data_IF_892872385637
#
_entry.id   IF_892872385637
#
_cell.length_a   1.000
_cell.length_b   1.000
_cell.length_c   1.000
_cell.angle_alpha   90.00
_cell.angle_beta   90.00
_cell.angle_gamma   90.00
#
_symmetry.space_group_name_H-M   'P 1'
#
loop_
_entity.id
_entity.type
_entity.pdbx_description
1 polymer ?
#
# COMPACT_ATOMS: atom_id res chain seq x y z
N UNK A 1 -14.30 -5.12 -35.35
CA UNK A 1 -14.81 -5.30 -34.56
C UNK A 1 -14.45 -5.98 -33.67
N UNK A 2 -13.47 -5.73 -32.49
CA UNK A 2 -12.24 -5.95 -31.55
C UNK A 2 -12.68 -7.19 -30.90
N UNK A 3 -11.40 -7.88 -30.88
CA UNK A 3 -10.98 -9.20 -30.36
C UNK A 3 -9.95 -8.74 -29.32
N UNK A 4 -10.70 -7.88 -28.42
CA UNK A 4 -10.04 -7.78 -27.23
C UNK A 4 -10.27 -7.26 -25.66
N UNK A 5 -11.65 -7.93 -26.05
CA UNK A 5 -12.39 -7.61 -24.71
C UNK A 5 -13.29 -8.40 -23.96
N UNK A 6 -12.70 -9.62 -23.90
CA UNK A 6 -13.33 -11.16 -23.14
C UNK A 6 -12.30 -12.09 -22.99
N UNK A 7 -10.91 -11.41 -21.89
CA UNK A 7 -9.96 -11.87 -21.44
C UNK A 7 -10.20 -11.68 -19.72
N UNK A 8 -11.19 -10.94 -19.70
CA UNK A 8 -11.83 -10.49 -17.72
C UNK A 8 -11.84 -12.21 -17.70
N UNK A 9 -10.59 -13.08 -17.54
CA UNK A 9 -11.13 -14.72 -16.72
C UNK A 9 -11.28 -14.33 -15.65
N UNK A 10 -12.51 -14.76 -15.53
CA UNK A 10 -12.76 -15.46 -14.37
C UNK A 10 -12.00 -15.87 -13.28
N UNK A 11 -10.47 -15.77 -13.26
CA UNK A 11 -9.88 -16.86 -12.57
C UNK A 11 -10.39 -16.71 -10.85
N UNK A 12 -10.97 -16.41 -10.23
CA UNK A 12 -11.04 -16.17 -9.03
C UNK A 12 -12.62 -17.46 -9.10
N UNK A 13 -13.44 -18.01 -9.96
CA UNK A 13 -14.20 -19.26 -10.05
C UNK A 13 -13.40 -20.40 -10.17
N UNK A 14 -12.12 -20.77 -10.31
CA UNK A 14 -11.72 -21.91 -10.52
C UNK A 14 -10.81 -22.46 -9.54
N UNK A 15 -10.40 -21.65 -8.49
CA UNK A 15 -9.19 -22.26 -7.60
C UNK A 15 -10.09 -22.29 -6.23
N UNK A 16 -11.41 -21.91 -5.84
CA UNK A 16 -11.91 -22.24 -4.80
C UNK A 16 -11.18 -21.23 -3.53
N UNK A 17 -10.89 -20.41 -3.56
CA UNK A 17 -10.67 -18.73 -2.78
C UNK A 17 -12.24 -18.56 -2.77
N UNK A 18 -12.27 -18.17 -1.23
CA UNK A 18 -13.38 -17.45 -0.80
C UNK A 18 -13.05 -15.91 -1.12
N UNK A 19 -14.70 -15.81 -1.56
CA UNK A 19 -14.71 -14.76 -2.43
C UNK A 19 -14.43 -13.44 -1.76
N UNK A 20 -14.04 -13.28 -0.17
CA UNK A 20 -13.43 -11.86 0.57
C UNK A 20 -12.40 -12.25 0.79
N UNK A 21 -11.72 -11.41 0.48
CA UNK A 21 -10.49 -10.71 0.68
C UNK A 21 -10.58 -9.37 1.23
N UNK A 22 -9.68 -9.08 2.06
CA UNK A 22 -8.98 -7.96 2.94
C UNK A 22 -7.94 -7.45 2.46
N UNK A 23 -8.60 -6.08 1.54
CA UNK A 23 -7.07 -5.81 0.78
C UNK A 23 -7.08 -3.99 1.15
N UNK A 24 -5.81 -3.80 1.49
CA UNK A 24 -5.19 -2.32 1.79
C UNK A 24 -5.76 -1.93 0.78
N UNK A 25 -6.38 -0.88 1.09
CA UNK A 25 -6.58 0.44 -0.05
C UNK A 25 -5.57 1.58 0.35
N UNK A 26 -5.32 1.80 -1.21
CA UNK A 26 -4.14 2.46 -1.71
C UNK A 26 -2.79 1.90 -1.36
N UNK A 27 -2.00 0.57 -1.55
CA UNK A 27 -1.01 0.16 -0.96
C UNK A 27 0.35 0.83 -1.86
N UNK A 28 -0.37 1.01 -2.75
CA UNK A 28 0.51 1.70 -4.25
C UNK A 28 1.13 3.11 -3.93
N UNK A 29 0.16 3.96 -3.05
CA UNK A 29 0.85 4.92 -2.62
C UNK A 29 2.13 5.14 -1.31
N UNK A 30 3.06 6.02 -1.63
CA UNK A 30 4.19 6.22 -0.92
C UNK A 30 4.96 7.39 -1.17
N UNK A 31 5.12 8.15 -0.38
CA UNK A 31 5.92 9.66 -0.57
C UNK A 31 7.11 9.72 -0.32
N UNK A 32 7.88 8.75 -1.92
CA UNK A 32 9.34 8.97 -1.79
C UNK A 32 10.18 9.99 -1.50
N UNK A 33 9.81 11.27 -2.34
CA UNK A 33 10.55 12.56 -2.12
C UNK A 33 10.69 12.84 -0.56
N UNK A 34 9.66 12.48 0.42
CA UNK A 34 10.03 12.64 2.17
C UNK A 34 10.59 12.00 3.00
N UNK A 35 11.24 10.67 2.02
CA UNK A 35 12.09 9.50 2.52
C UNK A 35 13.65 9.95 1.75
N UNK A 36 13.59 10.80 0.71
CA UNK A 36 14.88 11.01 -0.39
C UNK A 36 15.09 9.23 -0.64
N UNK A 37 14.38 8.69 -1.28
CA UNK A 37 14.26 7.77 -2.24
C UNK A 37 13.92 8.35 -3.88
N UNK A 38 14.98 7.55 -4.55
CA UNK A 38 14.71 7.78 -5.77
C UNK A 38 12.86 7.24 -6.28
N UNK A 39 12.16 7.91 -7.02
CA UNK A 39 10.95 7.17 -7.50
C UNK A 39 11.34 6.14 -8.31
N UNK A 40 12.56 5.39 -9.11
CA UNK A 40 12.23 4.54 -9.56
C UNK A 40 12.72 3.24 -8.65
N UNK A 41 13.90 3.54 -7.78
CA UNK A 41 14.30 2.93 -6.72
C UNK A 41 12.66 2.51 -5.63
N UNK A 42 11.66 3.59 -5.54
CA UNK A 42 10.55 3.54 -4.72
C UNK A 42 9.23 2.43 -5.39
N UNK A 43 9.37 2.69 -6.61
CA UNK A 43 8.96 1.71 -7.21
C UNK A 43 8.96 0.25 -6.87
N UNK A 44 10.57 0.01 -6.63
CA UNK A 44 10.91 -1.69 -6.72
C UNK A 44 10.74 -1.85 -5.61
N UNK A 45 10.50 -0.81 -4.34
CA UNK A 45 10.21 -1.39 -3.50
C UNK A 45 9.07 -2.31 -2.60
N UNK A 46 9.10 -3.21 -1.81
CA UNK A 46 7.64 -3.90 -1.40
C UNK A 46 6.56 -3.03 -1.00
N UNK A 47 5.87 -3.13 -1.27
CA UNK A 47 4.37 -2.05 -0.80
C UNK A 47 4.28 -2.09 0.84
N UNK A 48 4.56 -3.52 1.35
CA UNK A 48 3.96 -3.81 2.70
C UNK A 48 5.50 -2.95 3.36
N UNK A 49 6.56 -2.98 3.06
CA UNK A 49 7.65 -2.08 3.37
C UNK A 49 7.34 -0.58 3.18
N UNK A 50 6.64 0.11 2.29
CA UNK A 50 6.59 1.48 1.65
C UNK A 50 5.35 1.88 2.63
N UNK A 51 4.23 0.83 3.05
CA UNK A 51 3.28 1.25 4.40
C UNK A 51 3.86 1.43 5.68
N UNK A 52 5.04 0.28 6.01
CA UNK A 52 5.60 0.76 7.13
C UNK A 52 6.00 2.03 7.34
N UNK A 53 6.68 1.68 6.49
CA UNK A 53 7.55 3.84 7.15
C UNK A 53 6.53 4.67 7.20
N UNK A 54 5.70 4.84 6.66
CA UNK A 54 4.43 5.71 6.82
C UNK A 54 3.79 5.40 8.04
N UNK A 55 3.41 4.29 8.76
CA UNK A 55 3.02 4.51 9.93
C UNK A 55 3.81 4.13 10.97
N UNK A 56 5.26 4.07 10.89
CA UNK A 56 5.88 4.11 11.73
C UNK A 56 6.21 5.91 12.12
N UNK A 57 6.50 6.46 11.04
CA UNK A 57 6.57 7.87 10.92
C UNK A 57 5.10 8.48 11.73
N UNK A 58 3.80 8.03 11.15
CA UNK A 58 2.57 8.84 12.05
C UNK A 58 2.65 8.17 13.52
N UNK A 59 2.86 6.95 13.74
CA UNK A 59 3.45 6.77 15.19
C UNK A 59 3.85 7.76 15.86
N UNK A 60 5.30 7.88 15.44
CA UNK A 60 6.24 8.70 16.11
C UNK A 60 5.86 10.09 16.42
N UNK A 61 4.86 10.57 15.48
CA UNK A 61 4.33 12.02 15.30
C UNK A 61 3.10 11.73 16.66
N UNK A 62 3.00 10.71 16.91
CA UNK A 62 1.62 10.81 17.64
C UNK A 62 1.54 10.55 19.16
N UNK A 63 3.09 9.84 18.92
CA UNK A 63 3.96 9.62 20.78
C UNK A 63 4.50 11.26 21.03
N UNK A 64 4.95 11.60 20.34
CA UNK A 64 5.41 12.92 20.84
C UNK A 64 4.42 13.75 20.50
N UNK A 65 3.71 14.37 20.07
CA UNK A 65 2.14 15.06 19.95
C UNK A 65 1.68 14.48 21.73
N UNK A 66 1.43 13.26 22.33
CA UNK A 66 1.37 13.05 23.44
C UNK A 66 2.12 13.47 24.40
N UNK A 67 3.32 13.07 24.07
CA UNK A 67 4.82 13.55 25.62
C UNK A 67 4.30 15.15 25.85
N UNK A 68 4.12 16.29 24.54
CA UNK A 68 3.72 17.56 24.38
C UNK A 68 2.55 18.29 25.55
N UNK A 69 1.72 17.38 24.72
CA UNK A 69 0.04 17.30 25.41
C UNK A 69 -0.30 17.03 26.98
N UNK A 70 0.08 16.12 27.21
CA UNK A 70 0.34 15.49 28.49
C UNK A 70 0.93 15.35 29.54
N UNK A 71 2.25 16.35 29.61
CA UNK A 71 2.94 17.00 30.35
C UNK A 71 2.70 18.65 30.36
#
# INVERSE_FOLDING_TARGET
MSMRQTLDFNIEQYMGVPPRCGNVKNAEKFDAQFFGIDDMTADSIDPQLRLFYEVVYETICDAVLLIIYKL
#
